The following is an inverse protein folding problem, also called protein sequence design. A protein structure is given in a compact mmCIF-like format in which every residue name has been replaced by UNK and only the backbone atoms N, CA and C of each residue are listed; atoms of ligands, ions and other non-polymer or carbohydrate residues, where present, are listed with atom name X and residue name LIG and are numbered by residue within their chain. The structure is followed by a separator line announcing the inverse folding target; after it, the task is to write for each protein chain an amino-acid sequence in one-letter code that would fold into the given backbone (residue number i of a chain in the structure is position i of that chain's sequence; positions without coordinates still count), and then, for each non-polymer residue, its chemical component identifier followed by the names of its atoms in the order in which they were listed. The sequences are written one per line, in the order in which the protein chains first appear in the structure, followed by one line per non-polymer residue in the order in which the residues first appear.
data_IF_625635895680
#
_entry.id   IF_625635895680
#
_cell.length_a   1.000
_cell.length_b   1.000
_cell.length_c   1.000
_cell.angle_alpha   90.00
_cell.angle_beta   90.00
_cell.angle_gamma   90.00
#
_symmetry.space_group_name_H-M   'P 1'
#
loop_
_entity.id
_entity.type
_entity.pdbx_description
1 polymer ?
#
# COMPACT_ATOMS: atom_id res chain seq x y z
N UNK A 1 20.90 28.36 33.23
CA UNK A 1 21.17 27.10 32.90
C UNK A 1 19.96 26.73 31.70
N UNK A 2 20.71 25.52 31.19
CA UNK A 2 19.37 25.16 29.71
C UNK A 2 19.17 23.99 30.06
N UNK A 3 17.75 24.09 30.77
CA UNK A 3 16.98 22.83 30.89
C UNK A 3 17.17 21.83 29.70
N UNK A 4 17.80 20.93 29.86
CA UNK A 4 17.67 19.64 29.20
C UNK A 4 16.46 19.01 28.46
N UNK A 5 15.66 19.48 27.38
CA UNK A 5 14.39 18.84 27.03
C UNK A 5 14.67 17.47 26.86
N UNK A 6 14.67 16.98 27.89
CA UNK A 6 14.42 15.33 27.61
C UNK A 6 13.21 14.39 28.01
N UNK A 7 13.07 13.76 27.06
CA UNK A 7 11.67 12.77 27.02
C UNK A 7 12.08 11.74 28.08
N UNK A 8 10.42 11.47 28.42
CA UNK A 8 10.33 10.96 29.68
C UNK A 8 10.32 9.19 29.16
N UNK A 9 10.49 8.61 30.50
CA UNK A 9 10.24 7.59 30.49
C UNK A 9 9.50 6.26 29.59
N UNK A 10 8.27 7.11 29.93
CA UNK A 10 7.07 6.22 28.98
C UNK A 10 6.92 6.79 27.69
N UNK A 11 7.19 7.73 27.19
CA UNK A 11 7.84 8.29 25.53
C UNK A 11 8.77 7.40 25.08
N UNK A 12 9.79 7.44 25.80
CA UNK A 12 10.64 6.71 25.25
C UNK A 12 10.55 4.92 25.11
N UNK A 13 9.74 4.71 26.42
CA UNK A 13 9.19 2.85 26.25
C UNK A 13 8.07 3.04 24.53
N UNK A 14 7.33 4.03 24.83
CA UNK A 14 6.88 4.12 23.10
C UNK A 14 7.32 4.21 21.75
N UNK A 15 8.47 4.90 21.94
CA UNK A 15 8.74 4.83 21.29
C UNK A 15 9.89 3.28 20.62
N UNK A 16 10.45 2.41 21.64
CA UNK A 16 11.22 1.31 21.46
C UNK A 16 9.92 0.50 20.98
N UNK A 17 8.44 0.52 21.96
CA UNK A 17 7.45 -0.48 21.44
C UNK A 17 7.58 -0.29 19.15
N UNK A 18 7.37 0.89 18.94
CA UNK A 18 6.82 1.66 17.98
C UNK A 18 8.61 0.93 16.68
N UNK A 19 9.54 1.27 17.30
CA UNK A 19 10.52 0.51 16.77
C UNK A 19 10.25 -1.01 16.89
N UNK A 20 10.02 -1.81 17.43
CA UNK A 20 10.24 -3.16 17.32
C UNK A 20 9.28 -3.37 16.59
N UNK A 21 8.03 -2.88 16.58
CA UNK A 21 6.83 -3.16 15.44
C UNK A 21 7.03 -3.07 13.94
N UNK A 22 7.75 -1.52 13.44
CA UNK A 22 8.63 -1.44 12.70
C UNK A 22 9.58 -2.88 12.04
N UNK A 23 10.65 -2.89 13.28
CA UNK A 23 11.51 -3.76 12.39
C UNK A 23 10.90 -5.57 12.20
N UNK A 24 10.27 -5.68 13.28
CA UNK A 24 9.06 -7.12 12.97
C UNK A 24 8.36 -6.99 11.12
N UNK A 25 7.90 -5.96 11.68
CA UNK A 25 6.91 -6.03 9.84
C UNK A 25 7.95 -5.84 8.47
N UNK A 26 8.88 -4.73 8.93
CA UNK A 26 10.19 -5.04 7.71
C UNK A 26 10.85 -6.48 7.44
N UNK A 27 10.53 -7.34 8.88
CA UNK A 27 11.58 -8.39 9.01
C UNK A 27 10.77 -9.27 7.49
N UNK A 28 9.26 -9.03 7.65
CA UNK A 28 8.39 -10.15 7.36
C UNK A 28 8.37 -9.78 5.72
N UNK A 29 8.72 -8.26 5.67
CA UNK A 29 8.75 -7.91 4.06
C UNK A 29 10.16 -8.68 3.58
N UNK A 30 11.33 -7.96 3.84
CA UNK A 30 12.82 -8.02 3.52
C UNK A 30 13.26 -9.69 3.69
N UNK A 31 12.49 -11.24 4.03
CA UNK A 31 12.75 -11.82 4.90
C UNK A 31 13.53 -13.06 3.36
N UNK A 32 13.38 -12.92 2.10
CA UNK A 32 13.93 -13.02 0.81
C UNK A 32 15.46 -12.58 0.92
N UNK A 33 15.62 -11.32 1.42
CA UNK A 33 17.06 -10.17 1.08
C UNK A 33 17.30 -9.66 2.04
N UNK A 34 18.45 -10.49 3.00
CA UNK A 34 19.12 -10.19 4.01
C UNK A 34 19.63 -8.87 3.87
N UNK A 35 20.34 -8.41 3.13
CA UNK A 35 20.81 -6.94 2.51
C UNK A 35 19.75 -5.96 2.99
N UNK A 36 19.15 -6.05 1.88
CA UNK A 36 18.10 -4.78 2.23
C UNK A 36 17.73 -4.76 3.22
N UNK A 37 17.41 -5.97 4.34
CA UNK A 37 17.02 -6.09 5.65
C UNK A 37 17.66 -5.17 6.73
N UNK A 38 19.04 -5.19 6.70
CA UNK A 38 20.25 -5.08 7.34
C UNK A 38 20.50 -3.16 7.22
N UNK A 39 20.27 -2.50 5.80
CA UNK A 39 20.29 -1.78 5.54
C UNK A 39 18.92 -0.63 5.89
N UNK A 40 17.81 -1.54 6.28
CA UNK A 40 16.90 -0.61 6.61
C UNK A 40 17.26 -0.74 8.18
N UNK A 41 17.11 -1.72 9.02
CA UNK A 41 17.55 -1.08 10.09
C UNK A 41 18.50 0.05 10.29
N UNK A 42 19.43 -0.02 9.52
CA UNK A 42 20.07 1.44 10.16
C UNK A 42 19.46 2.16 9.76
N UNK A 43 18.90 2.51 8.38
CA UNK A 43 17.81 3.89 8.21
C UNK A 43 17.10 3.78 9.50
N UNK A 44 16.42 2.77 10.07
CA UNK A 44 15.33 3.16 11.14
C UNK A 44 15.91 3.41 12.31
N UNK A 45 17.28 3.18 12.70
CA UNK A 45 17.69 3.77 13.38
C UNK A 45 18.05 4.71 13.45
N UNK A 46 18.75 5.67 12.69
CA UNK A 46 18.80 6.80 12.22
C UNK A 46 17.39 7.43 12.30
N UNK A 47 16.67 7.32 11.74
CA UNK A 47 15.23 8.18 11.84
C UNK A 47 14.53 8.37 13.55
N UNK A 48 15.02 7.27 14.30
CA UNK A 48 14.64 6.98 15.15
C UNK A 48 15.77 8.12 16.10
N UNK A 49 16.55 8.16 15.81
CA UNK A 49 17.42 9.26 16.70
C UNK A 49 17.54 10.67 16.03
N UNK A 50 17.15 10.71 15.10
CA UNK A 50 17.06 12.12 14.16
C UNK A 50 15.66 12.61 14.47
N UNK A 51 14.77 12.14 14.07
CA UNK A 51 13.20 12.40 14.14
C UNK A 51 12.48 12.58 15.03
N UNK A 52 12.45 10.89 16.07
CA UNK A 52 11.77 10.56 16.42
C UNK A 52 12.19 11.24 18.52
N UNK A 53 13.31 10.85 18.36
CA UNK A 53 13.96 10.99 19.69
C UNK A 53 14.88 12.20 19.96
N UNK A 54 14.79 13.08 18.62
CA UNK A 54 15.51 14.44 18.87
C UNK A 54 14.46 15.78 18.94
N UNK A 55 14.44 16.44 20.74
CA UNK A 55 13.82 17.46 20.81
C UNK A 55 13.69 18.54 19.71
N UNK A 56 14.97 18.99 19.37
CA UNK A 56 15.76 19.68 18.70
C UNK A 56 14.97 19.82 17.19
N UNK A 57 14.68 18.33 16.45
CA UNK A 57 14.04 18.18 15.47
C UNK A 57 12.82 18.53 15.72
N UNK A 58 11.97 18.11 16.51
CA UNK A 58 10.51 17.79 17.19
C UNK A 58 9.86 19.71 17.19
N UNK A 59 10.63 20.51 17.34
CA UNK A 59 10.62 21.61 17.97
C UNK A 59 10.85 22.59 16.44
N UNK A 60 11.53 22.43 15.58
CA UNK A 60 11.97 22.67 14.05
C UNK A 60 11.19 22.80 13.10
N UNK A 61 10.22 21.55 13.52
CA UNK A 61 9.15 21.09 11.75
C UNK A 61 8.04 22.64 11.75
N UNK A 62 8.07 23.74 12.31
CA UNK A 62 7.24 24.89 11.74
C UNK A 62 7.67 25.89 10.67
N UNK A 63 9.01 25.28 10.09
CA UNK A 63 9.33 26.36 9.07
C UNK A 63 9.02 25.48 7.50
N UNK A 64 8.58 24.07 7.73
CA UNK A 64 8.51 23.87 6.01
C UNK A 64 7.08 22.96 5.53
N UNK A 65 6.09 23.08 6.20
CA UNK A 65 4.87 22.52 5.93
C UNK A 65 3.88 23.52 5.30
N UNK A 66 3.44 24.17 4.07
CA UNK A 66 2.64 24.80 3.64
C UNK A 66 1.42 24.94 4.01
N UNK A 67 0.83 23.32 4.30
CA UNK A 67 -0.37 22.14 3.97
C UNK A 67 -1.24 22.50 5.59
N UNK A 68 -0.93 22.64 6.60
CA UNK A 68 -1.61 22.68 7.90
C UNK A 68 -2.08 24.39 7.98
N UNK A 69 -2.97 25.21 7.06
CA UNK A 69 -3.95 26.49 7.29
C UNK A 69 -5.28 25.64 7.66
N UNK A 70 -5.45 25.30 9.00
CA UNK A 70 -6.80 24.88 9.57
C UNK A 70 -6.81 25.54 10.78
N UNK A 71 -7.37 26.69 10.62
CA UNK A 71 -8.12 27.82 12.04
C UNK A 71 -8.25 27.48 12.84
N UNK A 72 -7.31 28.37 14.14
CA UNK A 72 -7.27 28.64 15.27
C UNK A 72 -7.66 29.97 15.50
N UNK A 73 -8.03 31.10 15.24
CA UNK A 73 -8.11 32.23 15.24
C UNK A 73 -9.20 32.65 16.45
N UNK A 74 -8.28 32.38 17.20
CA UNK A 74 -8.70 32.43 19.12
C UNK A 74 -7.85 33.34 19.73
N UNK A 75 -8.10 35.09 19.97
CA UNK A 75 -7.26 35.51 20.53
C UNK A 75 -7.42 35.60 22.30
N UNK A 76 -6.37 35.34 22.72
CA UNK A 76 -6.02 35.69 23.90
C UNK A 76 -4.72 36.52 24.12
N UNK A 77 -5.25 37.22 25.06
CA UNK A 77 -3.93 38.43 25.59
C UNK A 77 -4.04 38.31 26.34
N UNK A 78 -2.82 37.77 27.22
CA UNK A 78 -2.72 37.17 29.25
C UNK A 78 -0.97 37.59 29.07
N UNK A 79 -0.84 37.77 30.13
CA UNK A 79 0.76 38.30 30.97
C UNK A 79 1.52 37.49 30.93
N UNK A 80 2.67 38.02 30.86
CA UNK A 80 4.28 37.44 31.34
C UNK A 80 4.23 36.38 32.27
N UNK A 81 3.70 35.00 32.37
CA UNK A 81 4.27 34.05 32.91
C UNK A 81 4.28 32.91 32.41
N UNK A 82 4.12 32.38 31.06
CA UNK A 82 3.46 31.19 30.87
C UNK A 82 4.61 30.34 29.85
N UNK A 83 5.12 30.78 29.38
CA UNK A 83 6.03 30.49 27.69
C UNK A 83 6.71 28.88 28.14
N UNK A 84 7.04 28.78 29.11
CA UNK A 84 7.95 27.34 29.43
C UNK A 84 6.43 26.11 29.20
N UNK A 85 5.49 25.95 29.42
CA UNK A 85 4.22 25.62 29.34
C UNK A 85 3.86 24.88 27.95
N UNK A 86 4.07 26.35 27.10
CA UNK A 86 3.79 26.04 25.63
C UNK A 86 4.87 24.72 24.72
N UNK A 87 5.84 25.23 25.40
CA UNK A 87 6.80 24.03 24.48
C UNK A 87 6.37 22.52 24.95
N UNK A 88 6.40 22.59 26.30
CA UNK A 88 6.26 20.68 26.41
C UNK A 88 4.99 20.36 25.59
N UNK A 89 4.36 20.92 25.58
CA UNK A 89 2.67 20.12 25.35
C UNK A 89 2.74 20.46 23.43
N UNK A 90 3.40 21.41 22.76
CA UNK A 90 3.68 21.24 21.16
C UNK A 90 5.12 19.62 21.14
N UNK A 91 5.78 19.97 21.94
CA UNK A 91 6.86 18.96 21.76
C UNK A 91 6.31 17.63 21.77
N UNK A 92 5.63 17.13 23.24
CA UNK A 92 4.39 16.15 23.00
C UNK A 92 3.74 15.61 21.80
N UNK A 93 2.80 16.64 21.75
CA UNK A 93 2.34 16.48 20.33
C UNK A 93 2.85 16.08 18.77
N UNK A 94 4.08 16.92 18.90
CA UNK A 94 4.92 16.30 17.21
C UNK A 94 5.58 14.89 17.97
N UNK A 95 5.95 14.75 18.85
CA UNK A 95 6.34 13.32 19.48
C UNK A 95 5.03 12.08 18.82
N UNK A 96 4.47 12.47 19.31
CA UNK A 96 2.87 11.37 18.83
C UNK A 96 2.47 11.61 17.42
N UNK A 97 2.83 12.60 16.54
CA UNK A 97 2.54 12.59 15.07
C UNK A 97 3.66 11.41 14.38
N UNK A 98 4.95 11.93 14.83
CA UNK A 98 6.06 10.59 14.12
C UNK A 98 5.87 9.09 14.77
N UNK A 99 5.59 8.92 16.06
CA UNK A 99 5.30 7.87 16.45
C UNK A 99 4.05 6.71 15.64
N UNK A 100 3.11 8.20 15.62
CA UNK A 100 2.06 7.37 14.52
C UNK A 100 2.16 7.34 13.29
N UNK A 101 3.16 8.10 12.87
CA UNK A 101 3.52 7.68 11.61
C UNK A 101 4.66 6.95 11.71
N UNK A 102 5.08 6.52 12.39
CA UNK A 102 5.66 5.27 12.28
C UNK A 102 5.25 3.96 12.24
N UNK A 103 4.15 3.84 12.99
CA UNK A 103 2.93 2.76 12.67
C UNK A 103 1.93 2.41 11.64
N UNK A 104 2.20 3.77 11.13
CA UNK A 104 1.67 3.83 9.07
C UNK A 104 2.35 3.24 8.52
N UNK A 105 3.84 3.60 8.77
CA UNK A 105 4.78 3.12 7.46
C UNK A 105 4.79 1.28 8.03
N UNK A 106 4.82 0.96 9.60
CA UNK A 106 4.38 -0.29 9.50
C UNK A 106 3.72 -1.34 8.66
N UNK A 107 2.38 -0.33 9.37
CA UNK A 107 1.21 -1.23 8.84
C UNK A 107 1.28 -1.15 6.74
N UNK A 108 1.80 0.08 6.52
CA UNK A 108 1.94 0.36 5.07
C UNK A 108 2.99 -0.86 4.40
N UNK A 109 4.60 -1.50 4.86
CA UNK A 109 5.08 -2.22 4.48
C UNK A 109 4.96 -3.78 5.03
N UNK A 110 3.32 -4.05 5.79
CA UNK A 110 3.24 -5.46 5.61
C UNK A 110 1.51 -5.34 4.92
N UNK A 111 1.18 -4.25 4.67
CA UNK A 111 -0.20 -4.32 4.16
C UNK A 111 -0.09 -4.17 1.76
N UNK A 112 1.27 -3.35 1.89
CA UNK A 112 0.98 -2.54 0.62
C UNK A 112 2.31 -3.51 -0.30
N UNK A 113 3.11 -4.18 0.41
CA UNK A 113 4.43 -4.31 -0.63
C UNK A 113 4.11 -5.60 -1.31
N UNK A 114 4.44 -6.23 -1.78
CA UNK A 114 4.21 -7.48 -2.84
C UNK A 114 5.41 -7.79 -3.22
N UNK A 115 6.15 -9.37 -2.87
CA UNK A 115 7.55 -9.71 -3.18
C UNK A 115 7.23 -10.25 -4.45
N UNK A 116 7.92 -9.85 -5.15
CA UNK A 116 8.37 -10.75 -6.28
C UNK A 116 9.46 -11.87 -6.02
N UNK A 117 9.44 -13.01 -6.35
CA UNK A 117 10.22 -13.99 -6.27
C UNK A 117 10.58 -15.11 -7.40
N UNK A 118 11.56 -15.48 -8.09
CA UNK A 118 11.68 -16.16 -9.14
C UNK A 118 11.45 -17.65 -8.51
N UNK A 119 10.68 -17.93 -9.51
CA UNK A 119 10.57 -19.42 -9.61
C UNK A 119 11.38 -20.29 -9.31
N UNK A 120 11.27 -21.74 -9.09
CA UNK A 120 12.61 -22.39 -9.53
C UNK A 120 12.79 -22.48 -10.97
N UNK A 121 11.68 -22.55 -11.59
CA UNK A 121 11.85 -22.55 -13.37
C UNK A 121 13.31 -21.52 -13.66
N UNK A 122 13.23 -20.34 -13.15
CA UNK A 122 13.97 -19.15 -13.47
C UNK A 122 12.92 -17.99 -14.33
N UNK A 123 12.49 -18.53 -15.19
CA UNK A 123 11.50 -18.01 -16.53
C UNK A 123 10.41 -17.09 -15.35
N UNK A 124 9.88 -17.38 -14.42
CA UNK A 124 8.57 -16.59 -13.78
C UNK A 124 8.93 -16.11 -12.99
N UNK A 125 8.01 -14.72 -12.30
CA UNK A 125 8.12 -14.54 -11.11
C UNK A 125 6.37 -14.66 -10.02
N UNK A 126 7.30 -15.40 -9.35
CA UNK A 126 5.80 -15.82 -8.43
C UNK A 126 5.52 -14.38 -7.41
N UNK A 127 4.41 -13.81 -7.48
CA UNK A 127 4.06 -13.19 -6.19
C UNK A 127 3.97 -13.44 -5.14
N UNK A 128 4.37 -13.02 -3.70
CA UNK A 128 4.37 -13.89 -2.39
C UNK A 128 3.31 -12.28 -2.03
N UNK A 129 1.51 -12.87 -1.96
CA UNK A 129 0.83 -12.60 -0.89
C UNK A 129 1.09 -12.61 0.44
N UNK A 130 1.21 -11.94 1.53
CA UNK A 130 0.78 -12.05 2.69
C UNK A 130 -0.57 -12.11 3.48
N UNK A 131 -0.81 -12.68 4.05
CA UNK A 131 -2.47 -12.28 4.87
C UNK A 131 -3.04 -11.42 4.79
N UNK A 132 -1.98 -10.82 5.21
CA UNK A 132 -2.25 -8.55 5.71
C UNK A 132 -2.10 -8.18 4.77
N UNK A 133 -1.72 -8.80 3.06
CA UNK A 133 -1.56 -7.92 1.90
C UNK A 133 -3.09 -7.27 1.39
N UNK A 134 -3.55 -6.00 1.54
CA UNK A 134 -4.58 -5.75 0.76
C UNK A 134 -5.14 -6.46 -0.21
N UNK A 135 -5.68 -7.06 -0.77
CA UNK A 135 -6.31 -7.82 -1.73
C UNK A 135 -7.24 -6.73 -2.12
N UNK A 136 -7.25 -5.55 -3.08
CA UNK A 136 -8.17 -4.64 -3.03
C UNK A 136 -9.76 -5.23 -3.89
N UNK A 137 -10.77 -4.86 -3.52
CA UNK A 137 -11.69 -5.24 -3.96
C UNK A 137 -12.01 -5.13 -5.28
N UNK A 138 -11.98 -6.31 -6.28
CA UNK A 138 -11.70 -6.06 -7.86
C UNK A 138 -12.92 -4.59 -8.27
N UNK A 139 -13.90 -4.17 -7.34
CA UNK A 139 -14.88 -3.39 -7.86
C UNK A 139 -14.29 -2.07 -7.68
N UNK A 140 -13.48 -1.90 -6.49
CA UNK A 140 -13.05 -0.44 -6.38
C UNK A 140 -11.91 -0.23 -7.77
N UNK A 141 -11.07 -0.64 -8.27
CA UNK A 141 -10.24 -0.86 -9.43
C UNK A 141 -11.37 -0.50 -10.79
N UNK A 142 -12.25 -1.40 -10.92
CA UNK A 142 -13.13 -1.10 -12.13
C UNK A 142 -14.17 0.04 -11.90
N UNK A 143 -14.09 0.49 -10.57
CA UNK A 143 -15.02 1.94 -10.70
C UNK A 143 -14.03 2.81 -9.53
N UNK A 144 -13.20 3.47 -9.71
CA UNK A 144 -12.16 4.01 -8.95
C UNK A 144 -12.97 5.08 -8.40
N UNK A 145 -13.26 5.41 -7.15
CA UNK A 145 -13.86 7.02 -7.04
C UNK A 145 -13.27 7.79 -7.31
N UNK A 146 -14.19 9.04 -8.14
CA UNK A 146 -13.72 10.05 -8.98
C UNK A 146 -13.32 11.03 -8.40
N UNK A 147 -12.28 10.67 -7.23
CA UNK A 147 -11.26 12.23 -6.08
C UNK A 147 -9.98 11.77 -6.81
N UNK A 148 -10.36 13.23 -7.85
CA UNK A 148 -8.66 13.54 -7.82
C UNK A 148 -8.71 13.65 -9.53
N UNK A 149 -9.56 14.80 -10.23
CA UNK A 149 -9.04 14.78 -11.66
C UNK A 149 -7.65 15.37 -11.98
N UNK A 150 -6.60 14.43 -11.82
CA UNK A 150 -5.44 14.50 -12.47
C UNK A 150 -6.09 14.56 -14.34
N UNK A 151 -5.62 15.52 -14.47
CA UNK A 151 -6.13 15.78 -15.99
C UNK A 151 -5.28 14.84 -16.68
N UNK A 152 -6.47 13.55 -18.00
CA UNK A 152 -5.47 12.53 -19.03
C UNK A 152 -4.74 13.95 -19.84
N UNK A 153 -3.48 15.22 -19.63
CA UNK A 153 -2.52 15.07 -20.78
C UNK A 153 -2.24 14.46 -21.61
N UNK A 154 -3.09 13.99 -22.56
CA UNK A 154 -2.73 13.35 -23.67
C UNK A 154 -0.76 13.84 -23.77
N UNK A 155 -0.47 12.87 -24.35
CA UNK A 155 1.12 12.98 -25.13
C UNK A 155 2.06 12.27 -24.76
N UNK A 156 2.86 10.82 -25.79
CA UNK A 156 4.04 10.56 -26.23
C UNK A 156 4.22 9.82 -25.27
N UNK A 157 4.75 8.74 -25.95
CA UNK A 157 5.31 8.22 -27.30
C UNK A 157 5.38 6.46 -27.09
N UNK A 158 5.32 5.78 -28.33
CA UNK A 158 5.73 5.79 -29.87
C UNK A 158 6.46 4.30 -29.79
N UNK A 159 5.59 3.78 -31.05
CA UNK A 159 5.98 2.15 -31.34
C UNK A 159 4.85 1.71 -32.37
N UNK A 160 5.07 2.66 -33.65
CA UNK A 160 4.38 2.24 -34.89
C UNK A 160 4.84 0.91 -35.78
N UNK A 161 4.48 -0.06 -35.75
CA UNK A 161 4.68 -0.90 -36.54
C UNK A 161 3.31 -0.83 -38.20
N UNK A 162 3.87 -0.14 -39.24
CA UNK A 162 3.25 -0.45 -40.52
C UNK A 162 3.12 -1.82 -41.02
N UNK A 163 1.67 -1.65 -41.22
CA UNK A 163 1.17 -2.55 -42.18
C UNK A 163 -0.14 -2.27 -42.24
N UNK A 164 -0.56 -1.55 -43.95
CA UNK A 164 -1.90 -1.15 -44.29
C UNK A 164 -2.52 -2.20 -44.55
N UNK A 165 -4.00 -2.20 -44.48
CA UNK A 165 -5.36 -2.98 -45.49
C UNK A 165 -6.57 -2.11 -44.78
N UNK A 166 -7.04 -1.22 -45.56
CA UNK A 166 -8.12 -0.63 -45.73
C UNK A 166 -9.56 -1.64 -44.94
N UNK A 167 -10.12 -1.22 -44.41
CA UNK A 167 -11.60 -1.69 -44.71
C UNK A 167 -12.59 -0.56 -43.77
N UNK A 168 -13.18 0.06 -44.70
CA UNK A 168 -14.63 1.15 -44.33
C UNK A 168 -15.65 0.03 -43.86
N UNK A 169 -16.33 0.24 -42.97
CA UNK A 169 -17.90 0.15 -43.31
C UNK A 169 -18.71 0.94 -41.88
N UNK A 170 -19.21 2.30 -42.58
CA UNK A 170 -20.27 2.61 -41.50
C UNK A 170 -21.21 1.45 -40.53
N UNK A 171 -21.79 2.12 -39.47
CA UNK A 171 -23.25 2.65 -39.61
C UNK A 171 -24.06 3.22 -38.15
N UNK A 172 -24.16 4.08 -38.09
CA UNK A 172 -25.48 4.59 -36.99
C UNK A 172 -26.28 3.57 -36.53
N UNK A 173 -26.36 3.02 -34.79
CA UNK A 173 -27.67 3.15 -34.11
C UNK A 173 -27.64 3.26 -32.91
N UNK A 174 -28.63 4.22 -33.04
CA UNK A 174 -29.34 4.78 -31.31
C UNK A 174 -30.31 3.59 -30.79
N UNK A 175 -29.72 3.50 -29.69
CA UNK A 175 -30.73 2.58 -28.96
C UNK A 175 -30.64 3.07 -27.12
N UNK A 176 -31.40 3.78 -26.84
CA UNK A 176 -32.71 4.14 -25.33
C UNK A 176 -32.34 2.58 -24.60
N UNK A 177 -31.91 3.34 -23.26
CA UNK A 177 -32.58 2.92 -21.91
C UNK A 177 -32.55 1.17 -21.87
N UNK A 178 -31.79 0.52 -20.30
CA UNK A 178 -32.48 -0.13 -19.09
C UNK A 178 -31.87 -0.31 -18.32
N UNK A 179 -31.71 0.32 -16.85
CA UNK A 179 -31.03 -0.42 -15.66
C UNK A 179 -31.83 -1.66 -15.57
N UNK A 180 -30.96 -3.00 -15.41
CA UNK A 180 -31.26 -4.20 -14.70
C UNK A 180 -30.13 -4.58 -14.02
N UNK A 181 -29.97 -5.06 -12.86
CA UNK A 181 -29.69 -5.68 -11.92
C UNK A 181 -28.88 -6.76 -12.37
N UNK A 182 -27.48 -7.14 -12.38
CA UNK A 182 -26.76 -8.53 -12.55
C UNK A 182 -26.67 -9.45 -11.42
N UNK A 183 -27.41 -10.10 -11.19
CA UNK A 183 -27.31 -11.44 -10.55
C UNK A 183 -26.56 -12.09 -11.03
N UNK A 184 -25.84 -12.63 -10.33
CA UNK A 184 -24.41 -13.69 -10.79
C UNK A 184 -25.53 -15.39 -11.49
N UNK A 185 -25.20 -15.39 -12.91
CA UNK A 185 -25.18 -16.64 -13.80
C UNK A 185 -25.24 -17.76 -12.88
N UNK A 186 -26.03 -18.35 -12.28
CA UNK A 186 -25.61 -19.94 -11.53
C UNK A 186 -25.79 -20.50 -13.01
N UNK A 187 -24.59 -21.20 -13.04
CA UNK A 187 -24.17 -22.23 -14.16
C UNK A 187 -25.33 -23.23 -13.89
N UNK A 188 -26.49 -23.38 -15.02
CA UNK A 188 -27.38 -24.58 -14.82
C UNK A 188 -26.76 -25.92 -13.94
N UNK A 189 -27.32 -26.50 -13.47
CA UNK A 189 -26.90 -28.04 -12.92
C UNK A 189 -26.28 -28.58 -14.12
N UNK A 190 -27.38 -28.38 -15.03
CA UNK A 190 -27.06 -29.48 -16.10
C UNK A 190 -25.07 -28.82 -16.90
N UNK A 191 -25.00 -27.87 -16.85
CA UNK A 191 -23.64 -27.28 -17.45
C UNK A 191 -22.56 -27.48 -16.43
N UNK A 192 -22.75 -27.79 -15.10
CA UNK A 192 -21.96 -28.76 -14.08
C UNK A 192 -21.55 -29.82 -14.12
N UNK A 193 -22.60 -30.61 -15.25
CA UNK A 193 -22.73 -31.87 -15.33
C UNK A 193 -21.88 -32.16 -16.44
N UNK A 194 -22.27 -31.58 -17.20
CA UNK A 194 -21.48 -31.63 -18.91
C UNK A 194 -19.72 -32.01 -18.67
N UNK A 195 -19.77 -30.75 -17.56
CA UNK A 195 -18.22 -30.35 -17.22
C UNK A 195 -17.13 -31.26 -16.02
N UNK A 196 -17.88 -31.83 -15.49
CA UNK A 196 -17.24 -33.07 -14.57
C UNK A 196 -17.19 -34.61 -15.71
N UNK A 197 -18.34 -34.86 -16.59
CA UNK A 197 -18.62 -35.51 -17.68
C UNK A 197 -17.10 -35.75 -18.14
N UNK A 198 -16.67 -34.73 -19.17
CA UNK A 198 -15.49 -34.58 -19.70
C UNK A 198 -14.07 -34.61 -19.19
N UNK A 199 -14.22 -34.49 -17.78
CA UNK A 199 -13.11 -34.58 -16.58
C UNK A 199 -12.72 -35.93 -16.70
N UNK A 200 -13.42 -36.62 -16.04
CA UNK A 200 -13.53 -38.24 -16.10
C UNK A 200 -13.29 -38.64 -17.42
N UNK A 201 -13.88 -38.54 -18.81
CA UNK A 201 -13.51 -39.34 -20.08
C UNK A 201 -12.19 -38.72 -20.19
N UNK A 202 -11.31 -37.36 -20.21
CA UNK A 202 -10.01 -37.11 -20.13
C UNK A 202 -9.36 -38.40 -19.20
N UNK A 203 -9.65 -38.83 -18.18
CA UNK A 203 -8.79 -39.47 -17.28
C UNK A 203 -8.85 -40.76 -17.69
N UNK A 204 -9.52 -41.02 -18.32
CA UNK A 204 -9.72 -42.86 -18.87
C UNK A 204 -8.83 -43.03 -20.51
N UNK A 205 -9.00 -41.68 -21.10
CA UNK A 205 -7.92 -41.75 -22.64
C UNK A 205 -6.62 -41.69 -21.91
N UNK A 206 -6.77 -41.29 -20.39
CA UNK A 206 -4.83 -41.50 -20.17
C UNK A 206 -4.04 -42.40 -19.32
N UNK A 207 -5.21 -42.99 -19.06
CA UNK A 207 -4.45 -44.70 -18.24
C UNK A 207 -4.75 -45.95 -19.66
N UNK A 208 -5.00 -45.42 -20.50
CA UNK A 208 -5.27 -46.32 -21.83
C UNK A 208 -4.24 -46.24 -22.91
N UNK A 209 -3.13 -45.11 -23.08
CA UNK A 209 -2.21 -44.60 -23.43
C UNK A 209 -0.97 -45.06 -22.74
N UNK A 210 -0.79 -45.55 -21.33
CA UNK A 210 0.39 -45.82 -20.97
C UNK A 210 0.06 -47.11 -20.85
N UNK A 211 -1.02 -48.27 -21.25
CA UNK A 211 -0.09 -49.49 -20.87
C UNK A 211 0.05 -50.17 -22.25
N UNK A 212 0.07 -49.31 -23.21
CA UNK A 212 0.40 -49.63 -24.60
C UNK A 212 1.89 -49.63 -25.31
N UNK A 213 2.80 -49.22 -24.03
CA UNK A 213 4.24 -48.81 -24.19
C UNK A 213 4.99 -49.55 -23.25
N UNK A 214 4.71 -50.58 -22.71
CA UNK A 214 5.35 -51.93 -22.33
C UNK A 214 5.67 -52.94 -22.88
#
# INVERSE_FOLDING_TARGET
MAARLAFTHAQKAQAASAYRTLIRSSKSTFNSDPRTYREFIVRAKELFSTKVLNPTYLLSINSQDPKSKTQSSGRSHTDHNDDQQGNSVLLQGRFEDEIQGVYELSKYLTRNIVQGKRSEDGKRLVLRFTDKTEVGDNSTIKNPSSTGSFLPTSGCCGGSHESSSDSSCSTTTTTTTTTTTTTPSRLSQAALERREKRRLNRQQSETTSASASS
#
